data_IF_853105239349
#
_entry.id   IF_853105239349
#
_cell.length_a   1.000
_cell.length_b   1.000
_cell.length_c   1.000
_cell.angle_alpha   90.00
_cell.angle_beta   90.00
_cell.angle_gamma   90.00
#
_symmetry.space_group_name_H-M   'P 1'
#
loop_
_entity.id
_entity.type
_entity.pdbx_description
1 polymer ?
#
# COMPACT_ATOMS: atom_id res chain seq x y z
N UNK A 1 -4.55 -11.29 -27.19
CA UNK A 1 -5.11 -12.66 -27.44
C UNK A 1 -5.34 -12.57 -25.76
N UNK A 2 -6.53 -13.04 -25.65
CA UNK A 2 -7.39 -13.37 -24.57
C UNK A 2 -6.89 -14.60 -23.99
N UNK A 3 -6.77 -14.73 -22.86
CA UNK A 3 -5.96 -16.09 -22.45
C UNK A 3 -7.06 -16.39 -21.64
N UNK A 4 -8.07 -15.47 -20.46
CA UNK A 4 -8.44 -16.63 -19.30
C UNK A 4 -9.99 -15.07 -19.13
N UNK A 5 -10.77 -15.55 -18.86
CA UNK A 5 -11.79 -14.20 -18.69
C UNK A 5 -12.77 -14.90 -17.34
N UNK A 6 -13.51 -14.24 -16.40
CA UNK A 6 -14.43 -14.35 -15.55
C UNK A 6 -15.60 -13.46 -15.68
N UNK A 7 -16.46 -13.93 -14.75
CA UNK A 7 -17.46 -13.47 -14.94
C UNK A 7 -18.50 -13.11 -13.76
N UNK A 8 -18.45 -12.03 -13.35
CA UNK A 8 -18.57 -11.79 -11.44
C UNK A 8 -19.87 -11.21 -11.18
N UNK A 9 -20.96 -11.28 -10.37
CA UNK A 9 -21.90 -10.47 -10.05
C UNK A 9 -21.53 -9.75 -9.03
N UNK A 10 -20.21 -9.80 -8.26
CA UNK A 10 -20.19 -9.12 -7.39
C UNK A 10 -20.08 -7.36 -7.86
N UNK A 11 -20.16 -6.33 -7.01
CA UNK A 11 -20.11 -4.98 -7.61
C UNK A 11 -18.75 -4.34 -7.80
N UNK A 12 -17.79 -5.42 -7.64
CA UNK A 12 -16.38 -5.00 -7.66
C UNK A 12 -15.62 -5.91 -8.41
N UNK A 13 -14.70 -6.03 -9.19
CA UNK A 13 -13.92 -7.22 -9.95
C UNK A 13 -12.55 -6.95 -9.28
N UNK A 14 -12.46 -6.84 -8.05
CA UNK A 14 -10.78 -6.79 -7.26
C UNK A 14 -10.60 -8.14 -6.63
N UNK A 15 -11.46 -8.98 -6.82
CA UNK A 15 -11.65 -10.36 -6.26
C UNK A 15 -10.92 -11.55 -7.61
N UNK A 16 -11.23 -10.83 -8.55
CA UNK A 16 -11.00 -11.33 -9.39
C UNK A 16 -9.31 -11.53 -10.37
N UNK A 17 -8.63 -10.68 -9.72
CA UNK A 17 -7.19 -10.76 -9.98
C UNK A 17 -6.66 -11.91 -9.95
N UNK A 18 -6.48 -12.18 -8.50
CA UNK A 18 -5.74 -13.40 -8.30
C UNK A 18 -5.81 -14.71 -9.04
N UNK A 19 -7.15 -15.46 -9.31
CA UNK A 19 -7.50 -16.49 -9.60
C UNK A 19 -7.39 -16.20 -11.20
N UNK A 20 -7.57 -15.20 -11.68
CA UNK A 20 -7.34 -14.81 -13.20
C UNK A 20 -5.79 -14.75 -13.89
N UNK A 21 -4.94 -14.41 -13.04
CA UNK A 21 -3.37 -14.68 -12.96
C UNK A 21 -2.76 -15.99 -12.52
N UNK A 22 -3.36 -16.97 -11.78
CA UNK A 22 -3.40 -18.09 -11.85
C UNK A 22 -3.24 -18.80 -12.74
N UNK A 23 -4.82 -18.82 -13.26
CA UNK A 23 -5.19 -19.36 -14.24
C UNK A 23 -4.61 -19.19 -15.64
N UNK A 24 -3.69 -17.95 -16.36
CA UNK A 24 -2.78 -17.28 -16.69
C UNK A 24 -1.54 -17.83 -16.72
N UNK A 25 -1.06 -18.18 -15.58
CA UNK A 25 0.11 -18.03 -15.39
C UNK A 25 0.67 -20.30 -15.61
N UNK A 26 -0.81 -20.74 -15.43
CA UNK A 26 -0.66 -22.17 -15.67
C UNK A 26 -0.74 -22.49 -17.07
N UNK A 27 -2.03 -21.58 -17.49
CA UNK A 27 -2.00 -21.75 -18.95
C UNK A 27 -0.41 -21.63 -20.14
N UNK A 28 -0.11 -21.02 -19.39
CA UNK A 28 1.18 -20.32 -20.31
C UNK A 28 2.53 -21.36 -19.94
N UNK A 29 1.80 -22.41 -18.79
CA UNK A 29 3.32 -23.40 -18.01
C UNK A 29 4.23 -22.50 -17.72
N UNK A 30 4.11 -20.96 -17.16
CA UNK A 30 5.57 -20.60 -16.52
C UNK A 30 5.69 -20.70 -15.24
N UNK A 31 7.09 -21.02 -14.99
CA UNK A 31 6.90 -20.65 -13.32
C UNK A 31 7.50 -19.27 -12.76
N UNK A 32 7.90 -18.36 -13.63
CA UNK A 32 7.84 -16.66 -13.47
C UNK A 32 6.61 -16.23 -14.79
N UNK A 33 5.46 -15.22 -14.01
CA UNK A 33 5.11 -14.57 -14.85
C UNK A 33 5.17 -13.26 -13.98
N UNK A 34 5.14 -12.00 -15.15
CA UNK A 34 4.79 -10.56 -14.58
C UNK A 34 3.53 -10.38 -14.84
N UNK A 35 2.89 -9.68 -13.87
CA UNK A 35 1.08 -9.12 -14.15
C UNK A 35 0.94 -7.71 -14.20
N UNK A 36 0.96 -6.92 -15.13
CA UNK A 36 0.53 -5.37 -14.84
C UNK A 36 -1.54 -5.34 -14.95
N UNK A 37 -1.61 -5.06 -13.71
CA UNK A 37 -3.06 -4.08 -13.77
C UNK A 37 -3.10 -2.94 -13.13
N UNK A 38 -4.42 -2.47 -13.28
CA UNK A 38 -4.89 -1.24 -12.94
C UNK A 38 -4.61 -0.62 -11.19
N UNK A 39 -5.19 0.49 -10.89
CA UNK A 39 -5.04 0.82 -9.60
C UNK A 39 -6.35 0.00 -8.81
N UNK A 40 -6.99 0.00 -9.54
CA UNK A 40 -8.47 -0.72 -8.43
C UNK A 40 -8.34 -1.73 -8.30
N UNK A 41 -7.68 -3.02 -8.64
CA UNK A 41 -7.08 -4.02 -8.15
C UNK A 41 -5.88 -4.15 -7.07
N UNK A 42 -5.34 -2.76 -6.50
CA UNK A 42 -4.28 -2.61 -5.56
C UNK A 42 -4.99 -3.24 -4.01
N UNK A 43 -4.33 -4.09 -3.39
CA UNK A 43 -4.17 -4.84 -2.32
C UNK A 43 -3.34 -5.11 -1.34
N UNK A 44 -2.81 -5.21 -0.27
CA UNK A 44 -1.79 -6.10 -0.38
C UNK A 44 -2.37 -7.52 0.12
N UNK A 45 -3.44 -7.69 0.02
CA UNK A 45 -3.86 -8.99 0.00
C UNK A 45 -3.63 -9.62 -1.22
N UNK A 46 -3.60 -9.18 -2.13
CA UNK A 46 -3.46 -9.40 -3.67
C UNK A 46 -2.33 -9.61 -4.16
N UNK A 47 -0.80 -8.53 -3.62
CA UNK A 47 0.29 -8.03 -3.75
C UNK A 47 0.43 -9.42 -3.44
N UNK A 48 0.36 -9.67 -1.50
CA UNK A 48 1.07 -10.79 -1.40
C UNK A 48 0.27 -12.14 -2.06
N UNK A 49 -0.75 -12.82 -1.99
CA UNK A 49 -0.95 -13.98 -3.05
C UNK A 49 -0.02 -13.56 -4.08
N UNK A 50 0.08 -12.85 -4.78
CA UNK A 50 0.15 -13.19 -6.59
C UNK A 50 1.83 -13.48 -6.04
N UNK A 51 2.81 -12.17 -5.10
CA UNK A 51 4.13 -13.01 -4.82
C UNK A 51 4.60 -14.27 -4.13
N UNK A 52 3.28 -14.60 -3.13
CA UNK A 52 3.22 -16.12 -2.69
C UNK A 52 3.29 -17.14 -4.15
N UNK A 53 2.37 -16.76 -5.20
CA UNK A 53 2.38 -17.75 -5.58
C UNK A 53 3.47 -17.33 -6.91
N UNK A 54 4.53 -16.19 -7.16
CA UNK A 54 5.92 -16.12 -7.74
C UNK A 54 5.53 -15.41 -8.85
N UNK A 55 4.28 -14.46 -8.99
CA UNK A 55 3.68 -13.73 -9.71
C UNK A 55 4.46 -12.19 -9.79
N UNK A 56 5.10 -11.92 -10.37
CA UNK A 56 5.78 -10.47 -9.87
C UNK A 56 4.53 -8.94 -10.72
N UNK A 57 4.20 -8.79 -9.42
CA UNK A 57 2.94 -7.40 -10.21
C UNK A 57 3.35 -6.38 -9.63
N UNK A 58 2.86 -5.87 -10.71
CA UNK A 58 2.66 -4.18 -11.04
C UNK A 58 1.47 -3.92 -11.22
N UNK A 59 0.96 -3.49 -9.81
CA UNK A 59 -0.13 -2.55 -9.72
C UNK A 59 0.32 -1.12 -9.26
N UNK A 60 -0.33 0.06 -9.47
CA UNK A 60 -0.14 1.03 -9.19
C UNK A 60 -1.18 1.47 -8.11
N UNK A 61 -0.22 1.57 -6.70
CA UNK A 61 -0.59 1.95 -5.62
C UNK A 61 -1.29 3.11 -5.26
N UNK A 62 -2.38 3.00 -4.72
CA UNK A 62 -3.36 4.45 -4.26
C UNK A 62 -2.60 5.36 -3.94
N UNK A 63 -2.02 6.74 -4.37
CA UNK A 63 -1.68 7.99 -4.28
C UNK A 63 -2.35 8.50 -2.31
N UNK A 64 -1.70 7.41 -1.54
CA UNK A 64 -1.68 8.27 -0.25
C UNK A 64 -1.03 9.47 0.09
N UNK A 65 -1.85 10.02 0.65
CA UNK A 65 -1.30 11.73 1.45
C UNK A 65 -2.98 12.51 1.07
N UNK A 66 -2.99 13.28 2.13
CA UNK A 66 -4.05 14.05 2.13
C UNK A 66 -4.20 15.18 0.70
N UNK A 67 -5.01 15.18 0.36
CA UNK A 67 -5.44 15.54 -1.23
C UNK A 67 -5.73 17.16 -0.75
N UNK A 68 -5.18 18.01 -2.24
CA UNK A 68 -5.44 19.59 -2.03
C UNK A 68 -7.01 19.87 -1.97
N UNK A 69 -7.53 20.48 -1.22
CA UNK A 69 -9.11 20.97 -1.63
C UNK A 69 -9.20 21.22 -2.62
N UNK A 70 -8.91 21.89 -3.30
CA UNK A 70 -8.94 22.47 -4.82
C UNK A 70 -9.26 21.13 -5.83
N UNK A 71 -8.00 20.65 -6.08
CA UNK A 71 -7.62 19.62 -6.63
C UNK A 71 -7.67 18.30 -6.40
N UNK A 72 -7.94 18.15 -5.32
CA UNK A 72 -8.25 16.81 -5.07
C UNK A 72 -6.81 15.96 -5.20
N UNK A 73 -5.59 16.01 -5.45
CA UNK A 73 -4.34 15.62 -5.77
C UNK A 73 -3.89 15.61 -4.19
N UNK A 74 -3.09 15.07 -3.56
CA UNK A 74 -2.01 14.90 -2.63
C UNK A 74 -1.51 15.41 -2.62
N UNK A 75 -0.85 16.54 -1.63
CA UNK A 75 0.15 16.95 -1.20
C UNK A 75 1.57 16.49 -1.70
N UNK A 76 2.61 16.63 -2.53
CA UNK A 76 3.51 16.06 -3.11
C UNK A 76 4.67 15.79 -1.67
N UNK A 77 4.52 17.70 -1.30
CA UNK A 77 5.61 17.28 -0.17
C UNK A 77 5.24 16.13 1.97
N UNK A 78 3.88 15.42 1.62
CA UNK A 78 3.72 14.65 2.66
C UNK A 78 2.56 13.51 2.31
N UNK A 79 3.19 13.26 1.11
CA UNK A 79 3.46 11.82 0.18
C UNK A 79 4.05 10.77 1.23
N UNK A 80 3.84 9.65 1.24
CA UNK A 80 3.71 8.44 1.77
C UNK A 80 5.60 8.23 1.51
N UNK A 81 5.66 8.43 0.44
CA UNK A 81 7.14 8.41 -0.29
C UNK A 81 7.84 9.30 0.64
N UNK A 82 7.76 10.18 0.94
CA UNK A 82 8.69 11.22 1.81
C UNK A 82 9.05 10.93 3.15
N UNK A 83 8.51 9.95 3.36
CA UNK A 83 8.76 9.58 5.33
C UNK A 83 9.87 8.20 4.66
N UNK A 84 11.44 8.88 5.31
CA UNK A 84 12.26 7.83 4.67
C UNK A 84 12.30 6.85 6.08
N UNK A 85 12.34 5.44 5.59
CA UNK A 85 12.76 3.98 6.69
C UNK A 85 14.30 4.06 6.38
N UNK A 86 14.73 4.09 8.05
CA UNK A 86 16.15 3.42 8.08
C UNK A 86 15.95 2.20 8.93
N UNK A 87 16.28 1.02 8.40
CA UNK A 87 16.34 -0.09 8.55
C UNK A 87 17.37 -0.18 9.64
N UNK A 88 18.27 0.30 9.91
CA UNK A 88 19.69 -0.13 11.11
C UNK A 88 18.62 0.17 13.09
N UNK A 89 18.00 1.59 12.56
CA UNK A 89 17.43 1.88 13.68
C UNK A 89 15.65 1.81 13.84
N UNK A 90 15.11 0.90 12.77
CA UNK A 90 13.98 0.46 12.77
C UNK A 90 12.91 1.48 13.06
N UNK A 91 12.93 2.83 12.53
CA UNK A 91 12.55 4.26 13.02
C UNK A 91 12.03 4.12 11.36
N UNK A 92 11.33 5.26 10.55
CA UNK A 92 11.06 6.62 9.78
C UNK A 92 11.01 7.63 10.31
N UNK A 93 11.92 8.40 9.25
CA UNK A 93 12.17 10.11 9.41
C UNK A 93 10.71 10.62 8.92
N UNK A 94 10.34 11.54 9.19
CA UNK A 94 8.93 12.54 8.38
C UNK A 94 9.90 13.56 7.92
N UNK A 95 9.02 14.34 7.15
CA UNK A 95 9.58 15.48 5.64
C UNK A 95 10.12 16.44 6.94
N UNK A 96 9.06 16.65 8.17
CA UNK A 96 10.62 17.54 9.20
C UNK A 96 11.23 17.30 10.42
N UNK A 97 11.91 16.21 9.52
CA UNK A 97 13.03 15.37 10.48
C UNK A 97 12.48 14.87 11.96
N UNK A 98 11.69 14.48 12.26
CA UNK A 98 10.99 13.77 13.31
C UNK A 98 11.51 12.23 13.22
N UNK A 99 11.87 11.76 13.75
CA UNK A 99 11.87 10.30 14.36
C UNK A 99 10.13 9.92 14.32
N UNK A 100 9.91 8.80 13.58
CA UNK A 100 8.85 7.99 13.99
C UNK A 100 9.12 6.63 14.29
N UNK A 101 8.62 6.32 15.26
CA UNK A 101 9.01 5.18 16.60
C UNK A 101 7.89 3.96 16.01
N UNK A 102 8.39 2.59 16.37
CA UNK A 102 7.66 1.54 16.08
C UNK A 102 6.56 2.10 17.08
N UNK A 103 4.98 1.81 16.86
CA UNK A 103 4.01 1.63 18.06
C UNK A 103 3.73 0.63 18.11
N UNK A 104 2.87 -0.24 17.26
CA UNK A 104 2.41 -1.35 17.55
C UNK A 104 2.56 -2.51 16.04
N UNK A 105 1.89 -3.63 16.35
CA UNK A 105 1.51 -4.07 14.99
C UNK A 105 0.04 -4.26 14.58
N UNK A 106 -0.50 -4.43 13.43
CA UNK A 106 -1.80 -4.41 13.18
C UNK A 106 -2.11 -5.52 12.10
N UNK A 107 -2.93 -6.36 12.23
CA UNK A 107 -3.22 -7.69 10.88
C UNK A 107 -4.72 -6.89 10.16
N UNK A 108 -4.74 -7.23 8.88
CA UNK A 108 -5.72 -7.08 8.00
C UNK A 108 -6.78 -8.74 8.68
N UNK A 109 -7.64 -8.88 7.80
CA UNK A 109 -9.07 -9.47 8.28
C UNK A 109 -8.69 -10.91 7.30
N UNK A 110 -7.85 -10.52 6.28
CA UNK A 110 -6.84 -11.69 5.77
C UNK A 110 -5.47 -12.11 6.09
N UNK A 111 -5.37 -11.64 7.43
CA UNK A 111 -3.74 -12.13 7.96
C UNK A 111 -2.97 -11.42 7.49
N UNK A 112 -2.47 -10.18 6.87
CA UNK A 112 -1.17 -9.67 6.66
C UNK A 112 -0.90 -8.96 7.64
N UNK A 113 -0.16 -8.78 7.60
CA UNK A 113 0.66 -8.23 9.15
C UNK A 113 1.66 -6.60 8.99
N UNK A 114 1.07 -5.58 9.66
CA UNK A 114 2.48 -4.29 9.27
C UNK A 114 2.04 -3.65 10.74
N UNK A 115 3.60 -3.51 10.30
CA UNK A 115 3.92 -2.52 11.86
C UNK A 115 3.77 -1.00 11.35
N UNK A 116 3.16 -0.43 12.49
CA UNK A 116 2.91 1.39 12.49
C UNK A 116 3.78 2.04 13.12
N UNK A 117 4.10 3.00 12.48
CA UNK A 117 5.08 3.88 12.98
C UNK A 117 4.48 5.25 13.26
N UNK A 118 4.80 5.76 14.53
CA UNK A 118 4.17 7.24 14.69
C UNK A 118 5.07 8.47 15.48
N UNK A 119 5.13 9.44 15.42
CA UNK A 119 5.91 10.35 16.45
C UNK A 119 5.04 11.22 17.17
N UNK A 120 5.15 11.76 18.76
CA UNK A 120 4.47 12.12 19.31
C UNK A 120 4.69 14.07 18.95
N UNK A 121 5.59 14.10 18.27
CA UNK A 121 6.05 15.50 17.76
C UNK A 121 4.70 16.51 16.89
N UNK A 122 4.30 15.20 16.34
CA UNK A 122 2.82 15.30 15.17
C UNK A 122 2.12 16.65 15.99
N UNK A 123 2.10 16.69 17.21
CA UNK A 123 1.08 17.50 18.29
C UNK A 123 1.32 18.59 18.43
N UNK A 124 2.44 19.10 17.86
CA UNK A 124 2.89 20.30 17.56
C UNK A 124 3.44 20.73 16.73
N UNK A 125 3.19 20.04 15.41
CA UNK A 125 3.67 20.25 14.01
C UNK A 125 3.12 21.20 13.18
N UNK A 126 3.92 22.32 12.93
CA UNK A 126 3.23 23.59 12.32
C UNK A 126 2.42 23.38 10.67
N UNK A 127 3.30 22.33 10.19
CA UNK A 127 2.51 21.65 9.01
C UNK A 127 1.46 20.93 9.08
N UNK A 128 1.08 19.93 10.74
CA UNK A 128 0.29 19.04 10.70
C UNK A 128 -0.91 18.67 10.19
N UNK A 129 -1.85 19.98 9.70
CA UNK A 129 -2.91 20.41 8.85
C UNK A 129 -2.91 20.48 7.27
N UNK A 130 -1.49 20.39 6.81
CA UNK A 130 -1.47 19.90 5.56
C UNK A 130 -0.65 18.01 5.34
N UNK A 131 -0.58 17.64 6.37
CA UNK A 131 -0.08 16.43 6.62
C UNK A 131 -0.77 15.16 6.98
N UNK A 132 -1.44 15.56 7.79
CA UNK A 132 -2.54 14.61 8.38
C UNK A 132 -4.05 14.99 9.04
N UNK A 133 -5.13 14.44 8.59
CA UNK A 133 -6.59 14.75 9.07
C UNK A 133 -6.50 14.13 10.52
N UNK A 134 -5.97 13.39 11.13
CA UNK A 134 -5.91 12.41 12.42
C UNK A 134 -5.85 13.93 13.15
N UNK A 135 -6.33 13.12 14.20
CA UNK A 135 -6.85 13.61 15.39
C UNK A 135 -5.62 13.82 16.37
N UNK A 136 -4.86 12.78 16.00
CA UNK A 136 -3.89 12.52 16.60
C UNK A 136 -2.61 12.74 15.71
N UNK A 137 -1.67 11.36 15.50
CA UNK A 137 -0.39 11.31 14.61
C UNK A 137 -0.98 10.84 13.27
N UNK A 138 0.28 10.98 12.43
CA UNK A 138 0.29 10.80 11.14
C UNK A 138 1.24 9.34 11.90
N UNK A 139 0.18 8.11 11.27
CA UNK A 139 1.11 7.04 10.92
C UNK A 139 1.65 6.34 9.58
N UNK A 140 2.45 6.05 9.85
CA UNK A 140 3.25 5.12 8.87
C UNK A 140 2.63 3.58 8.76
N UNK A 141 2.50 3.04 7.58
CA UNK A 141 2.10 1.43 7.72
C UNK A 141 3.79 0.94 6.63
N UNK A 142 4.35 -0.38 7.69
CA UNK A 142 5.43 -0.79 6.97
C UNK A 142 5.20 -2.16 6.94
N UNK A 143 4.85 -3.07 5.52
CA UNK A 143 4.86 -4.50 5.49
C UNK A 143 5.14 -5.48 6.18
N UNK A 144 5.17 -6.15 6.83
CA UNK A 144 6.19 -7.40 7.13
C UNK A 144 5.74 -8.32 6.36
N UNK A 145 6.95 -8.46 5.08
CA UNK A 145 7.24 -9.52 4.57
C UNK A 145 8.90 -10.30 4.99
#
# INVERSE_FOLDING_TARGET
MVLDYDLTSDPTDYASLVPLTESSKEFLGSDKMESLSDRGYFSMDNVKSMADDGIDAYIPEAKHGMPDKKTGVPKPEFHESRFIYNREKDIFMCPEKNEMHYLRNQKTVKGVKYRIYATAACESCPVRTGCTESKRDRWIWRWEH
#
